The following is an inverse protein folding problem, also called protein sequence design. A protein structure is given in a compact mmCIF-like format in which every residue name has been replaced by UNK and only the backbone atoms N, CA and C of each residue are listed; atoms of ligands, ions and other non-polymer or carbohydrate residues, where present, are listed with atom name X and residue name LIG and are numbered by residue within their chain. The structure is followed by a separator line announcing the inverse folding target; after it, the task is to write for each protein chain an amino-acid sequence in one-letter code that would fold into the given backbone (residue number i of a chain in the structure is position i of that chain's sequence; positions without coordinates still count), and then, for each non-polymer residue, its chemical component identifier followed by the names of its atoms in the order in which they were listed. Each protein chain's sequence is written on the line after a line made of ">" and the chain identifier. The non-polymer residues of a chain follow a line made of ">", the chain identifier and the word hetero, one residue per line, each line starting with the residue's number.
data_IF_789684581340
#
_entry.id   IF_789684581340
#
_cell.length_a   1.000
_cell.length_b   1.000
_cell.length_c   1.000
_cell.angle_alpha   90.00
_cell.angle_beta   90.00
_cell.angle_gamma   90.00
#
_symmetry.space_group_name_H-M   'P 1'
#
loop_
_entity.id
_entity.type
_entity.pdbx_description
1 polymer ?
#
# COMPACT_ATOMS: atom_id res chain seq x y z
N UNK A 1 -31.79 -13.91 -60.85
CA UNK A 1 -30.94 -14.39 -59.83
C UNK A 1 -30.01 -14.42 -59.16
N UNK A 2 -29.75 -13.18 -58.12
CA UNK A 2 -28.21 -12.72 -57.08
C UNK A 2 -28.98 -12.55 -56.11
N UNK A 3 -28.34 -13.08 -54.89
CA UNK A 3 -28.92 -13.13 -53.59
C UNK A 3 -27.94 -12.23 -52.94
N UNK A 4 -28.66 -11.26 -52.37
CA UNK A 4 -27.60 -10.01 -51.92
C UNK A 4 -27.31 -10.78 -50.25
N UNK A 5 -26.00 -10.91 -50.20
CA UNK A 5 -24.99 -11.23 -49.23
C UNK A 5 -24.74 -9.91 -47.85
N UNK A 6 -25.37 -9.84 -47.04
CA UNK A 6 -25.12 -9.11 -46.10
C UNK A 6 -24.12 -9.47 -45.22
N UNK A 7 -22.87 -9.15 -45.08
CA UNK A 7 -22.12 -9.66 -44.61
C UNK A 7 -22.05 -8.94 -43.27
N UNK A 8 -22.89 -9.69 -41.89
CA UNK A 8 -22.77 -9.09 -40.93
C UNK A 8 -21.33 -9.31 -40.02
N UNK A 9 -20.43 -8.50 -39.96
CA UNK A 9 -19.23 -8.65 -39.24
C UNK A 9 -19.94 -8.09 -37.68
N UNK A 10 -19.64 -8.98 -36.40
CA UNK A 10 -20.02 -8.89 -35.22
C UNK A 10 -18.89 -7.73 -34.98
N UNK A 11 -17.92 -7.00 -35.02
CA UNK A 11 -17.12 -6.88 -34.14
C UNK A 11 -17.12 -6.50 -33.10
N UNK A 12 -17.57 -7.14 -31.69
CA UNK A 12 -17.90 -6.95 -30.44
C UNK A 12 -16.37 -6.33 -29.81
N UNK A 13 -15.68 -5.69 -29.75
CA UNK A 13 -14.54 -5.53 -29.34
C UNK A 13 -14.93 -5.73 -27.39
N UNK A 14 -13.97 -6.22 -26.76
CA UNK A 14 -14.14 -7.01 -25.35
C UNK A 14 -14.61 -5.74 -24.52
N UNK A 15 -15.49 -5.61 -24.09
CA UNK A 15 -16.16 -4.60 -23.14
C UNK A 15 -15.19 -4.74 -21.89
N UNK A 16 -14.16 -3.87 -21.96
CA UNK A 16 -13.24 -3.57 -20.45
C UNK A 16 -14.53 -3.21 -19.40
N UNK A 17 -15.21 -4.14 -18.82
CA UNK A 17 -16.10 -3.45 -17.43
C UNK A 17 -15.30 -2.96 -16.67
N UNK A 18 -15.47 -1.49 -16.55
CA UNK A 18 -14.94 -0.62 -15.57
C UNK A 18 -14.97 -0.68 -14.49
N UNK A 19 -14.83 -1.77 -13.53
CA UNK A 19 -15.13 -2.35 -12.08
C UNK A 19 -14.34 -1.74 -11.68
N UNK A 20 -14.34 -1.51 -10.01
CA UNK A 20 -13.37 -1.13 -9.19
C UNK A 20 -12.34 -0.14 -9.71
N UNK A 21 -12.36 0.99 -9.06
CA UNK A 21 -11.15 1.98 -8.95
C UNK A 21 -10.44 1.48 -7.85
N UNK A 22 -9.53 0.71 -8.12
CA UNK A 22 -8.79 0.60 -6.93
C UNK A 22 -7.83 2.04 -6.00
N UNK A 23 -8.47 2.47 -5.61
CA UNK A 23 -7.17 3.79 -5.13
C UNK A 23 -6.11 3.28 -4.91
N UNK A 24 -4.98 4.23 -5.79
CA UNK A 24 -3.86 4.41 -5.44
C UNK A 24 -3.35 4.57 -4.19
N UNK A 25 -2.50 3.64 -3.67
CA UNK A 25 -2.26 3.81 -2.19
C UNK A 25 -1.10 4.91 -2.08
N UNK A 26 -0.81 5.98 -1.20
CA UNK A 26 -0.64 6.91 -0.72
C UNK A 26 0.33 6.45 0.25
N UNK A 27 1.76 7.19 0.05
CA UNK A 27 2.91 6.65 0.41
C UNK A 27 3.16 7.84 1.57
N UNK A 28 4.19 7.42 2.38
CA UNK A 28 4.55 8.59 3.60
C UNK A 28 5.62 7.75 4.26
N UNK A 29 6.53 9.06 4.96
CA UNK A 29 7.69 8.19 5.76
C UNK A 29 7.39 8.45 7.09
N UNK A 30 7.40 7.49 7.54
CA UNK A 30 7.72 6.68 9.20
C UNK A 30 8.70 6.82 9.71
N UNK A 31 9.22 7.71 10.65
CA UNK A 31 10.24 8.10 11.82
C UNK A 31 10.59 7.10 12.73
N UNK A 32 11.32 6.00 13.01
CA UNK A 32 11.57 5.39 14.39
C UNK A 32 12.57 6.49 14.93
N UNK A 33 12.26 7.08 16.03
CA UNK A 33 12.91 7.99 17.19
C UNK A 33 14.19 6.97 17.62
N UNK A 34 15.26 7.45 18.39
CA UNK A 34 16.27 7.18 19.51
C UNK A 34 16.26 5.85 19.36
N UNK A 35 16.42 5.24 18.33
CA UNK A 35 16.91 3.53 18.31
C UNK A 35 17.90 3.19 18.71
N UNK A 36 18.54 2.13 19.15
CA UNK A 36 19.54 1.38 19.54
C UNK A 36 20.08 0.80 18.20
N UNK A 37 21.47 0.73 17.94
CA UNK A 37 22.11 0.32 16.87
C UNK A 37 21.39 -1.23 16.67
N UNK A 38 21.23 -2.29 17.21
CA UNK A 38 20.48 -3.30 17.11
C UNK A 38 19.39 -2.95 16.82
N UNK A 39 18.24 -2.28 17.30
CA UNK A 39 17.44 -2.12 16.72
C UNK A 39 16.98 -1.89 15.34
N UNK A 40 18.24 -0.75 15.31
CA UNK A 40 18.37 -0.01 14.06
C UNK A 40 18.64 -1.18 12.47
N UNK A 41 19.34 -1.95 12.80
CA UNK A 41 19.91 -3.11 12.05
C UNK A 41 18.82 -3.81 11.81
N UNK A 42 18.07 -4.39 12.65
CA UNK A 42 16.90 -5.16 12.98
C UNK A 42 15.35 -5.12 12.31
N UNK A 43 15.33 -3.75 11.92
CA UNK A 43 14.53 -2.79 11.25
C UNK A 43 14.92 -2.76 10.30
N UNK A 44 16.20 -2.11 9.68
CA UNK A 44 16.24 -2.47 8.46
C UNK A 44 16.65 -3.84 7.49
N UNK A 45 17.06 -4.92 8.18
CA UNK A 45 17.03 -6.03 7.44
C UNK A 45 15.58 -6.91 7.50
N UNK A 46 14.60 -6.29 8.26
CA UNK A 46 12.57 -6.69 8.37
C UNK A 46 12.46 -6.23 7.24
N UNK A 47 12.40 -4.72 6.99
CA UNK A 47 11.91 -3.95 5.94
C UNK A 47 12.65 -3.98 4.77
N UNK A 48 14.33 -4.17 4.70
CA UNK A 48 14.50 -4.78 3.26
C UNK A 48 14.37 -6.11 2.65
N UNK A 49 14.16 -6.72 3.51
CA UNK A 49 13.47 -8.64 2.98
C UNK A 49 12.09 -7.97 2.74
N UNK A 50 10.76 -7.00 3.22
CA UNK A 50 9.79 -6.64 2.59
C UNK A 50 9.98 -5.86 1.28
N UNK A 51 11.58 -5.58 0.88
CA UNK A 51 11.24 -4.92 -0.68
C UNK A 51 11.11 -3.43 -0.14
N UNK A 52 10.55 -2.63 1.08
CA UNK A 52 10.60 -1.60 1.42
C UNK A 52 11.60 -0.57 1.51
N UNK A 53 11.44 0.54 1.17
CA UNK A 53 12.79 1.78 1.15
C UNK A 53 13.25 2.12 2.59
N UNK A 54 13.95 1.94 3.11
CA UNK A 54 14.33 2.26 4.75
C UNK A 54 15.66 3.05 4.51
N UNK A 55 15.85 4.00 5.17
CA UNK A 55 17.00 5.26 5.53
C UNK A 55 17.29 4.79 6.73
N UNK A 56 18.33 5.20 7.78
CA UNK A 56 18.90 5.39 8.55
C UNK A 56 19.90 6.73 8.42
N UNK A 57 19.70 7.24 10.07
CA UNK A 57 20.64 8.94 9.74
C UNK A 57 20.92 8.13 11.27
N UNK A 58 22.08 8.98 11.73
CA UNK A 58 22.72 8.91 12.88
C UNK A 58 22.07 10.45 13.39
N UNK A 59 21.85 10.52 14.93
CA UNK A 59 21.48 11.74 15.54
C UNK A 59 22.41 12.53 16.30
N UNK A 60 21.92 13.46 16.22
CA UNK A 60 22.62 14.70 16.50
C UNK A 60 23.61 14.02 18.29
N UNK A 61 23.19 13.28 19.05
CA UNK A 61 23.46 12.18 20.26
C UNK A 61 24.47 11.86 19.84
N UNK A 62 25.17 11.03 18.46
CA UNK A 62 25.57 9.97 18.22
C UNK A 62 25.87 8.68 18.71
N UNK A 63 24.51 8.38 20.07
CA UNK A 63 24.49 7.03 20.41
C UNK A 63 23.52 6.76 19.62
N UNK A 64 22.03 7.19 19.21
CA UNK A 64 21.13 6.95 18.67
C UNK A 64 20.81 6.98 17.11
N UNK A 65 19.72 6.26 16.78
CA UNK A 65 20.02 6.19 14.86
C UNK A 65 18.60 6.61 14.89
N UNK A 66 18.30 7.29 13.68
CA UNK A 66 16.94 7.49 13.42
C UNK A 66 16.32 6.88 12.32
N UNK A 67 15.31 5.65 12.25
CA UNK A 67 15.19 4.70 10.98
C UNK A 67 14.04 5.59 10.07
N UNK A 68 14.24 5.70 9.08
CA UNK A 68 13.18 5.85 7.92
C UNK A 68 12.78 5.29 7.01
N UNK A 69 11.64 4.94 7.39
CA UNK A 69 10.90 3.51 6.27
C UNK A 69 9.65 4.47 5.24
N UNK A 70 9.58 4.20 4.24
CA UNK A 70 8.72 4.48 3.23
C UNK A 70 7.49 3.72 3.30
N UNK A 71 6.29 3.93 3.57
CA UNK A 71 5.51 2.54 3.72
C UNK A 71 3.98 3.66 3.22
N UNK A 72 3.08 2.85 2.96
CA UNK A 72 1.66 3.13 1.71
C UNK A 72 1.13 3.31 3.44
N UNK A 73 1.22 4.74 3.02
CA UNK A 73 -0.34 5.31 4.16
C UNK A 73 -1.99 5.06 4.18
N UNK A 74 -2.09 4.21 4.70
CA UNK A 74 -3.51 4.33 4.81
C UNK A 74 -4.40 5.28 5.48
N UNK A 75 -5.19 6.05 4.83
CA UNK A 75 -5.71 7.33 5.52
C UNK A 75 -6.86 7.16 6.29
N UNK A 76 -7.12 5.68 6.24
CA UNK A 76 -8.54 5.00 7.14
C UNK A 76 -8.23 4.11 7.90
N UNK A 77 -8.28 4.04 8.93
CA UNK A 77 -8.11 2.76 9.80
C UNK A 77 -9.53 1.80 9.17
N UNK A 78 -8.95 0.55 9.02
CA UNK A 78 -9.85 -0.51 8.87
C UNK A 78 -10.77 -0.78 9.64
N UNK A 79 -12.11 -0.98 8.77
CA UNK A 79 -13.21 -1.08 9.45
C UNK A 79 -13.28 -1.95 10.78
N UNK A 80 -13.54 -1.64 11.81
CA UNK A 80 -13.79 -2.38 13.23
C UNK A 80 -14.47 -3.60 12.60
N UNK A 81 -13.95 -5.01 12.93
CA UNK A 81 -14.85 -6.24 12.78
C UNK A 81 -15.86 -6.04 14.11
N UNK A 82 -17.28 -6.73 13.50
CA UNK A 82 -18.46 -6.31 14.15
C UNK A 82 -18.54 -7.08 15.54
N UNK A 83 -17.53 -8.42 15.91
CA UNK A 83 -17.43 -8.76 17.17
C UNK A 83 -16.33 -7.61 18.09
N UNK A 84 -15.95 -7.19 17.63
CA UNK A 84 -15.01 -6.16 18.41
C UNK A 84 -15.91 -4.73 18.52
N UNK A 85 -17.30 -4.30 18.01
CA UNK A 85 -18.06 -3.13 17.89
C UNK A 85 -19.19 -3.56 19.13
N UNK A 86 -19.16 -2.49 20.41
CA UNK A 86 -19.74 -2.50 21.51
C UNK A 86 -21.47 -1.53 21.44
N UNK A 87 -22.60 -2.50 21.61
CA UNK A 87 -23.84 -1.78 20.97
C UNK A 87 -23.59 -0.05 21.67
N UNK A 88 -23.15 0.00 22.67
CA UNK A 88 -22.85 1.58 23.21
C UNK A 88 -22.48 2.35 22.53
N UNK A 89 -21.33 1.69 21.58
CA UNK A 89 -20.43 2.64 20.47
C UNK A 89 -20.75 2.43 19.36
N UNK A 90 -22.62 2.11 18.89
CA UNK A 90 -22.80 2.44 17.76
C UNK A 90 -22.93 4.02 17.65
#
# INVERSE_FOLDING_TARGET
>A
MAQHIKSHNSEAGPAFKRGRRFRTPKYGWFHYLFCTTDEADMLLEAYRCRGVRVERSLNADRLTWTVSVYLPVRAHLPRTHACYRQRVWR
#
